data_IF_455250187468
#
_entry.id   IF_455250187468
#
_cell.length_a   1.000
_cell.length_b   1.000
_cell.length_c   1.000
_cell.angle_alpha   90.00
_cell.angle_beta   90.00
_cell.angle_gamma   90.00
#
_symmetry.space_group_name_H-M   'P 1'
#
loop_
_entity.id
_entity.type
_entity.pdbx_description
1 polymer ?
#
# COMPACT_ATOMS: atom_id res chain seq x y z
N UNK A 1 -27.28 15.76 -9.22
CA UNK A 1 -27.31 14.98 -8.10
C UNK A 1 -26.18 14.47 -8.04
N UNK A 2 -25.42 15.02 -6.66
CA UNK A 2 -24.51 14.41 -6.07
C UNK A 2 -24.83 15.18 -4.94
N UNK A 3 -25.39 14.53 -4.14
CA UNK A 3 -25.57 14.78 -2.83
C UNK A 3 -25.52 13.40 -1.53
N UNK A 4 -26.39 12.17 -3.11
CA UNK A 4 -26.26 10.81 -2.36
C UNK A 4 -24.97 10.06 -2.02
N UNK A 5 -23.98 10.43 -2.45
CA UNK A 5 -22.45 9.61 -2.33
C UNK A 5 -21.52 9.51 -1.45
N UNK A 6 -21.96 10.43 -0.50
CA UNK A 6 -21.64 10.68 1.28
C UNK A 6 -21.58 10.25 2.29
N UNK A 7 -23.06 9.03 1.67
CA UNK A 7 -23.06 8.01 3.30
C UNK A 7 -23.13 6.47 2.79
N UNK A 8 -22.26 6.48 1.58
CA UNK A 8 -22.05 4.57 1.18
C UNK A 8 -20.70 4.32 1.43
N UNK A 9 -20.39 3.45 2.23
CA UNK A 9 -19.46 2.55 2.35
C UNK A 9 -17.94 2.30 1.67
N UNK A 10 -17.18 2.17 1.93
CA UNK A 10 -16.38 1.24 2.26
C UNK A 10 -14.98 1.76 3.86
N UNK A 11 -14.84 3.12 3.82
CA UNK A 11 -13.64 3.89 5.08
C UNK A 11 -14.19 3.89 6.09
N UNK A 12 -15.44 4.07 7.12
CA UNK A 12 -15.89 4.36 8.61
C UNK A 12 -15.44 3.66 9.24
N UNK A 13 -15.61 2.01 8.90
CA UNK A 13 -14.95 0.85 9.75
C UNK A 13 -13.51 0.93 10.04
N UNK A 14 -12.41 0.85 9.37
CA UNK A 14 -10.81 1.52 8.94
C UNK A 14 -10.00 2.41 9.71
N UNK A 15 -11.26 3.98 9.02
CA UNK A 15 -10.46 5.27 9.22
C UNK A 15 -11.06 4.92 10.70
N UNK A 16 -11.36 4.52 11.63
CA UNK A 16 -11.19 4.48 13.00
C UNK A 16 -10.37 3.99 13.95
N UNK A 17 -9.63 3.13 13.34
CA UNK A 17 -9.04 2.27 13.57
C UNK A 17 -7.38 2.72 12.98
N UNK A 18 -7.55 3.24 12.40
CA UNK A 18 -5.99 4.18 11.86
C UNK A 18 -5.97 5.26 12.79
N UNK A 19 -6.94 6.41 12.98
CA UNK A 19 -6.68 7.13 13.97
C UNK A 19 -5.76 6.78 15.72
N UNK A 20 -6.26 5.60 16.21
CA UNK A 20 -5.52 4.45 17.07
C UNK A 20 -4.23 3.89 16.90
N UNK A 21 -3.83 3.69 15.34
CA UNK A 21 -2.72 3.01 15.12
C UNK A 21 -1.46 4.52 14.59
N UNK A 22 -2.09 5.56 14.49
CA UNK A 22 -1.31 6.79 14.10
C UNK A 22 0.03 6.67 15.92
N UNK A 23 0.96 6.80 15.87
CA UNK A 23 1.78 6.85 17.43
C UNK A 23 1.84 7.97 17.86
N UNK A 24 1.44 9.19 16.75
CA UNK A 24 1.41 10.82 17.70
C UNK A 24 -0.47 10.78 18.09
N UNK A 25 -1.39 10.25 17.52
CA UNK A 25 -2.23 10.59 17.73
C UNK A 25 -3.33 9.77 18.76
N UNK A 26 -2.82 8.48 18.47
CA UNK A 26 -3.60 7.30 19.60
C UNK A 26 -5.00 7.74 20.03
N UNK A 27 -5.06 7.19 21.70
CA UNK A 27 -6.87 7.88 22.35
C UNK A 27 -6.59 9.62 22.20
N UNK A 28 -5.73 10.24 22.58
CA UNK A 28 -5.40 11.71 22.41
C UNK A 28 -5.81 12.48 21.01
N UNK A 29 -5.72 11.58 20.51
CA UNK A 29 -6.60 12.63 18.93
C UNK A 29 -8.38 12.49 19.50
N UNK A 30 -9.10 11.63 19.64
CA UNK A 30 -10.61 11.27 19.85
C UNK A 30 -10.85 12.49 21.12
N UNK A 31 -10.40 12.14 22.04
CA UNK A 31 -10.35 13.85 23.18
C UNK A 31 -10.15 14.82 22.26
N UNK A 32 -9.49 15.11 21.52
CA UNK A 32 -9.44 16.76 21.26
C UNK A 32 -10.62 16.43 19.84
N UNK A 33 -10.87 15.37 18.97
CA UNK A 33 -11.20 16.04 18.12
C UNK A 33 -12.79 15.99 18.65
N UNK A 34 -13.37 15.88 19.74
CA UNK A 34 -14.55 15.48 20.36
C UNK A 34 -15.26 14.17 19.76
N UNK A 35 -14.99 13.10 19.77
CA UNK A 35 -15.67 12.32 19.65
C UNK A 35 -15.86 11.57 20.75
N UNK A 36 -17.67 10.89 20.95
CA UNK A 36 -18.05 10.22 21.67
C UNK A 36 -16.56 8.93 22.37
N UNK A 37 -16.90 8.67 23.50
CA UNK A 37 -16.58 7.19 23.61
C UNK A 37 -17.27 6.23 23.08
N UNK A 38 -18.38 5.70 22.60
CA UNK A 38 -18.97 4.97 22.02
C UNK A 38 -18.08 4.58 20.68
N UNK A 39 -17.29 5.81 19.95
CA UNK A 39 -16.94 6.01 18.82
C UNK A 39 -15.06 5.45 19.01
N UNK A 40 -14.89 5.49 20.01
CA UNK A 40 -13.29 5.11 20.55
C UNK A 40 -13.79 3.82 21.32
N UNK A 41 -14.64 2.85 21.70
CA UNK A 41 -14.71 1.76 21.87
C UNK A 41 -14.87 0.51 20.97
N UNK A 42 -15.89 1.78 19.86
CA UNK A 42 -16.12 0.84 19.06
C UNK A 42 -14.26 0.66 17.38
N UNK A 43 -13.91 1.52 17.80
CA UNK A 43 -12.32 1.62 17.04
C UNK A 43 -11.91 0.47 17.75
N UNK A 44 -11.44 0.31 18.86
CA UNK A 44 -10.79 -0.27 20.08
C UNK A 44 -11.13 -2.07 19.44
N UNK A 45 -13.12 -1.89 19.69
CA UNK A 45 -13.21 -3.07 19.56
C UNK A 45 -13.09 -3.79 18.06
N UNK A 46 -13.22 -2.81 16.72
CA UNK A 46 -12.68 -3.37 15.56
C UNK A 46 -11.45 -3.51 15.09
N UNK A 47 -10.60 -3.00 15.64
CA UNK A 47 -8.76 -2.99 15.84
C UNK A 47 -8.74 -4.69 16.41
N UNK A 48 -9.36 -4.64 17.67
CA UNK A 48 -9.28 -6.17 18.27
C UNK A 48 -9.79 -7.24 17.02
N UNK A 49 -10.58 -6.43 16.95
CA UNK A 49 -11.38 -7.86 15.74
C UNK A 49 -10.42 -8.35 14.64
N UNK A 50 -10.30 -7.14 14.40
CA UNK A 50 -8.91 -7.47 13.23
C UNK A 50 -7.54 -7.92 13.33
N UNK A 51 -7.13 -7.90 14.68
CA UNK A 51 -5.68 -8.27 15.42
C UNK A 51 -5.56 -10.00 15.19
N UNK A 52 -6.88 -10.10 15.81
CA UNK A 52 -7.35 -11.75 15.57
C UNK A 52 -6.91 -12.30 14.15
N UNK A 53 -6.65 -11.82 12.83
CA UNK A 53 -7.02 -12.21 11.96
C UNK A 53 -4.98 -12.28 12.09
N UNK A 54 -4.35 -11.70 12.29
CA UNK A 54 -2.89 -11.43 12.08
C UNK A 54 -2.67 -11.56 13.35
N UNK A 55 -3.11 -12.23 14.19
CA UNK A 55 -2.42 -13.47 15.33
C UNK A 55 -1.38 -14.22 14.68
N UNK A 56 -0.04 -14.32 14.47
CA UNK A 56 0.37 -15.84 14.72
C UNK A 56 -0.19 -17.32 14.83
N UNK A 57 -0.02 -18.13 14.28
CA UNK A 57 -0.76 -19.37 14.72
C UNK A 57 0.64 -19.85 15.58
N UNK A 58 0.44 -20.59 16.85
CA UNK A 58 1.52 -21.21 17.36
C UNK A 58 2.25 -21.67 16.83
N UNK A 59 2.22 -21.78 15.35
CA UNK A 59 3.20 -23.13 14.44
C UNK A 59 4.42 -22.54 13.86
N UNK A 60 4.10 -21.12 13.86
CA UNK A 60 5.31 -20.36 12.89
C UNK A 60 6.26 -19.25 13.07
N UNK A 61 7.16 -19.85 14.26
CA UNK A 61 8.62 -18.57 14.26
C UNK A 61 9.55 -19.39 14.57
N UNK A 62 9.75 -20.60 13.79
CA UNK A 62 11.60 -21.12 14.25
C UNK A 62 12.08 -20.07 13.25
N UNK A 63 12.54 -19.19 13.57
CA UNK A 63 13.39 -18.02 13.05
C UNK A 63 15.13 -18.86 14.18
N UNK A 64 15.51 -20.01 13.62
CA UNK A 64 16.81 -20.36 14.26
C UNK A 64 17.96 -19.45 14.18
N UNK A 65 18.40 -18.47 15.27
CA UNK A 65 18.96 -17.30 15.53
C UNK A 65 20.45 -18.44 16.60
N UNK A 66 21.47 -18.74 15.74
CA UNK A 66 22.47 -19.34 16.47
C UNK A 66 23.01 -18.93 17.98
N UNK A 67 23.49 -19.67 18.62
CA UNK A 67 23.57 -18.78 20.13
C UNK A 67 24.77 -18.39 19.78
N UNK A 68 25.14 -16.71 19.60
CA UNK A 68 25.86 -16.16 19.94
C UNK A 68 25.91 -15.63 21.57
N UNK A 69 27.20 -15.26 21.53
CA UNK A 69 27.54 -15.04 23.28
C UNK A 69 26.70 -14.33 24.17
N UNK A 70 25.99 -13.60 23.54
CA UNK A 70 24.76 -12.96 23.91
C UNK A 70 23.71 -13.17 24.79
N UNK A 71 23.58 -14.46 24.93
CA UNK A 71 22.84 -15.73 25.53
C UNK A 71 22.91 -15.19 27.40
N UNK A 72 24.12 -14.75 27.60
CA UNK A 72 24.32 -14.24 29.30
C UNK A 72 23.49 -12.85 29.48
N UNK A 73 22.95 -12.30 28.45
CA UNK A 73 22.55 -11.05 28.70
C UNK A 73 20.78 -10.75 28.41
N UNK A 74 20.22 -12.20 28.34
CA UNK A 74 19.49 -12.69 27.46
C UNK A 74 18.16 -12.22 28.26
N UNK A 75 18.41 -12.47 29.51
CA UNK A 75 17.79 -12.24 31.01
C UNK A 75 17.09 -10.76 30.96
N UNK A 76 18.58 -9.77 31.16
CA UNK A 76 18.65 -8.84 31.22
C UNK A 76 17.69 -8.27 30.51
N UNK A 77 18.16 -8.10 28.89
CA UNK A 77 17.47 -7.88 27.97
C UNK A 77 15.50 -8.13 28.05
N UNK A 78 15.31 -9.32 28.92
CA UNK A 78 13.90 -9.47 28.96
C UNK A 78 13.25 -8.64 29.93
N UNK A 79 14.25 -7.88 31.42
CA UNK A 79 13.42 -7.52 32.13
C UNK A 79 12.20 -6.53 32.45
N UNK A 80 11.88 -6.22 31.48
CA UNK A 80 10.65 -5.67 30.95
C UNK A 80 9.63 -5.79 30.12
N UNK A 81 9.96 -7.04 29.27
CA UNK A 81 9.07 -7.51 28.01
C UNK A 81 8.46 -8.62 28.50
N UNK A 82 6.78 -8.31 29.01
CA UNK A 82 5.92 -9.07 29.89
C UNK A 82 5.88 -10.19 28.47
N UNK A 83 6.04 -11.05 28.10
CA UNK A 83 5.92 -12.27 27.21
C UNK A 83 4.61 -12.54 26.72
N UNK A 84 3.79 -12.49 28.39
CA UNK A 84 2.45 -12.64 28.04
C UNK A 84 1.32 -11.78 27.57
N UNK A 85 1.86 -10.43 27.05
CA UNK A 85 1.24 -9.65 27.06
C UNK A 85 0.99 -9.29 25.31
N UNK A 86 -0.20 -9.46 24.99
CA UNK A 86 -0.65 -9.07 23.64
C UNK A 86 0.11 -7.93 22.62
N UNK A 87 0.93 -8.43 22.08
CA UNK A 87 1.51 -6.97 21.28
C UNK A 87 0.71 -5.47 21.18
N UNK A 88 -0.78 -5.69 20.86
CA UNK A 88 -1.65 -5.02 20.50
C UNK A 88 -1.74 -3.98 21.93
N UNK A 89 -2.34 -4.69 23.03
CA UNK A 89 -2.24 -4.04 23.96
C UNK A 89 -1.09 -3.49 24.83
N UNK A 90 0.37 -4.11 24.51
CA UNK A 90 1.53 -3.50 24.64
C UNK A 90 1.74 -1.73 23.79
N UNK A 91 1.29 -1.67 22.41
CA UNK A 91 1.11 -0.94 22.14
C UNK A 91 -0.21 0.39 22.45
N UNK A 92 -0.70 -0.16 22.80
CA UNK A 92 -1.78 0.74 23.57
C UNK A 92 -1.54 1.56 24.42
N UNK A 93 -1.21 1.00 25.26
CA UNK A 93 -0.41 1.20 26.78
C UNK A 93 0.68 1.90 27.07
N UNK A 94 1.62 2.12 25.89
CA UNK A 94 2.45 2.99 25.29
C UNK A 94 1.77 4.65 24.92
N UNK A 95 2.57 5.29 26.08
CA UNK A 95 2.30 6.51 25.82
C UNK A 95 2.68 7.07 24.10
N UNK A 96 1.98 7.66 23.51
CA UNK A 96 1.97 8.78 21.98
C UNK A 96 3.06 9.33 21.93
N UNK A 97 3.47 8.66 20.57
CA UNK A 97 5.21 9.73 20.48
C UNK A 97 4.55 11.28 19.68
N UNK A 98 4.75 11.86 19.97
CA UNK A 98 4.67 13.05 19.29
C UNK A 98 5.44 13.68 18.91
N UNK A 99 6.95 12.60 18.59
CA UNK A 99 8.21 12.70 17.50
C UNK A 99 7.51 12.30 15.83
N UNK A 100 6.73 11.37 16.09
CA UNK A 100 6.90 10.31 14.89
C UNK A 100 5.46 11.61 13.60
N UNK A 101 6.32 11.67 12.57
CA UNK A 101 5.92 12.56 11.35
C UNK A 101 4.91 11.74 10.68
N UNK A 102 5.85 10.64 10.24
CA UNK A 102 5.21 9.80 9.40
C UNK A 102 4.99 8.46 9.89
N UNK A 103 3.57 7.74 9.90
CA UNK A 103 3.37 6.48 10.60
C UNK A 103 3.89 5.82 9.87
N UNK A 104 3.97 5.59 8.48
CA UNK A 104 4.12 4.53 7.66
C UNK A 104 5.72 4.07 7.89
N UNK A 105 6.74 4.79 8.58
CA UNK A 105 8.49 4.96 8.64
C UNK A 105 8.07 4.42 9.96
N UNK A 106 7.51 5.13 11.07
CA UNK A 106 7.45 4.07 12.03
C UNK A 106 6.95 2.37 12.04
N UNK A 107 6.31 2.17 11.25
CA UNK A 107 5.63 0.71 11.21
C UNK A 107 6.72 -0.20 10.52
N UNK A 108 6.89 0.70 9.34
CA UNK A 108 8.20 -0.51 8.87
C UNK A 108 9.41 -0.09 9.48
N UNK A 109 9.94 0.71 10.40
CA UNK A 109 10.86 0.14 11.29
C UNK A 109 10.37 -0.53 12.06
N UNK A 110 9.26 -1.02 12.81
CA UNK A 110 8.75 -1.88 13.58
C UNK A 110 8.94 -3.22 13.09
N UNK A 111 8.21 -3.56 11.75
CA UNK A 111 8.50 -4.64 10.72
C UNK A 111 9.90 -5.32 10.61
N UNK A 112 10.79 -3.99 10.60
CA UNK A 112 12.18 -4.91 10.34
C UNK A 112 12.53 -5.71 11.92
N UNK A 113 12.04 -5.50 13.17
CA UNK A 113 11.95 -6.09 14.13
C UNK A 113 11.33 -7.01 14.19
N UNK A 114 10.28 -7.55 13.74
CA UNK A 114 9.51 -8.74 13.33
C UNK A 114 8.18 -8.91 14.33
N UNK A 115 7.96 -7.49 14.52
CA UNK A 115 6.52 -7.17 14.90
C UNK A 115 5.12 -7.81 13.71
N UNK A 116 4.40 -8.43 14.12
CA UNK A 116 3.18 -8.47 12.98
C UNK A 116 2.22 -7.64 13.28
N UNK A 117 2.34 -6.96 14.62
CA UNK A 117 1.42 -5.62 14.54
C UNK A 117 1.69 -4.99 14.19
N UNK A 118 3.12 -4.23 13.39
CA UNK A 118 3.66 -4.03 12.41
C UNK A 118 2.49 -3.96 10.61
N UNK A 119 2.39 -4.91 10.75
CA UNK A 119 1.92 -5.75 9.47
C UNK A 119 0.62 -5.20 8.99
N UNK A 120 -0.16 -5.46 10.52
CA UNK A 120 -1.48 -4.82 10.70
C UNK A 120 -1.66 -3.34 10.54
N UNK A 121 -0.81 -2.56 10.85
CA UNK A 121 -0.45 -1.60 11.02
C UNK A 121 -0.30 -0.72 9.71
N UNK A 122 0.77 -1.25 8.96
CA UNK A 122 0.43 -0.83 7.46
C UNK A 122 -0.42 -1.00 6.65
N UNK A 123 -0.84 -2.21 6.89
CA UNK A 123 -2.21 -2.44 5.89
C UNK A 123 -3.42 -1.92 6.33
N UNK A 124 -3.20 -1.49 6.91
CA UNK A 124 -4.76 -0.38 7.51
C UNK A 124 -4.33 1.16 7.45
N UNK A 125 -2.66 1.21 7.27
CA UNK A 125 -2.70 2.82 7.52
C UNK A 125 -2.42 3.26 6.05
N UNK A 126 -1.78 2.39 5.12
CA UNK A 126 -1.86 2.35 3.67
C UNK A 126 -3.34 2.53 2.87
N UNK A 127 -4.07 2.12 3.34
CA UNK A 127 -5.70 2.20 2.69
C UNK A 127 -6.22 3.78 2.51
N UNK A 128 -6.69 3.98 1.37
CA UNK A 128 -6.47 5.52 1.01
C UNK A 128 -7.90 5.89 1.90
N UNK A 129 -7.78 7.13 2.35
CA UNK A 129 -8.92 7.51 3.04
C UNK A 129 -10.37 8.25 2.71
N UNK A 130 -10.20 8.21 1.07
CA UNK A 130 -11.69 8.37 0.14
C UNK A 130 -11.09 7.20 -0.98
N UNK A 131 -12.13 7.48 -1.39
CA UNK A 131 -12.21 6.33 -2.72
C UNK A 131 -12.58 7.27 -3.95
N UNK A 132 -11.77 8.36 -3.80
CA UNK A 132 -11.32 9.49 -5.19
C UNK A 132 -10.13 9.29 -5.39
N UNK A 133 -9.25 8.31 -5.30
CA UNK A 133 -8.09 7.86 -6.04
C UNK A 133 -8.94 7.06 -6.93
N UNK A 134 -9.42 6.18 -6.50
CA UNK A 134 -10.48 5.22 -7.33
C UNK A 134 -11.29 5.75 -8.57
N UNK A 135 -12.19 6.62 -7.81
CA UNK A 135 -12.27 7.33 -8.92
C UNK A 135 -12.12 8.07 -9.93
N UNK A 136 -10.72 8.49 -9.74
CA UNK A 136 -9.74 9.16 -10.61
C UNK A 136 -9.66 8.50 -11.72
N UNK A 137 -9.12 7.11 -11.40
CA UNK A 137 -8.24 5.98 -11.91
C UNK A 137 -9.47 5.39 -12.99
N UNK A 138 -10.84 5.21 -12.60
CA UNK A 138 -12.12 4.98 -13.64
C UNK A 138 -12.16 6.11 -14.35
N UNK A 139 -12.23 7.73 -13.98
CA UNK A 139 -12.49 8.17 -15.15
C UNK A 139 -11.43 8.22 -16.11
N UNK A 140 -10.18 8.56 -15.60
CA UNK A 140 -8.94 8.37 -16.79
C UNK A 140 -9.12 6.91 -17.44
N UNK A 141 -9.68 5.88 -16.97
CA UNK A 141 -9.81 4.82 -17.66
C UNK A 141 -10.89 4.47 -18.76
N UNK A 142 -11.82 5.33 -18.84
CA UNK A 142 -13.19 6.02 -19.57
C UNK A 142 -12.80 6.80 -20.77
N UNK A 143 -11.46 7.88 -20.40
CA UNK A 143 -11.01 8.17 -21.94
C UNK A 143 -10.59 7.53 -22.75
N UNK A 144 -9.97 6.49 -22.03
CA UNK A 144 -8.83 5.31 -23.39
C UNK A 144 -10.22 4.46 -23.34
N UNK A 145 -11.10 4.37 -23.22
CA UNK A 145 -12.31 3.79 -24.00
C UNK A 145 -13.37 4.40 -24.81
N UNK A 146 -12.71 5.02 -25.52
CA UNK A 146 -13.80 6.00 -26.66
C UNK A 146 -14.83 5.16 -27.04
N UNK A 147 -16.37 5.75 -27.61
CA UNK A 147 -17.09 4.81 -28.13
C UNK A 147 -16.58 4.51 -29.54
N UNK A 148 -15.48 5.29 -30.48
CA UNK A 148 -15.08 5.08 -31.55
C UNK A 148 -13.65 4.07 -31.66
N UNK A 149 -13.86 3.39 -30.55
CA UNK A 149 -12.08 2.10 -30.48
C UNK A 149 -12.85 1.06 -29.98
N UNK A 150 -13.86 0.35 -31.11
CA UNK A 150 -15.02 -0.56 -30.81
C UNK A 150 -13.77 -2.17 -30.64
N UNK A 151 -12.27 -1.71 -30.63
CA UNK A 151 -11.75 -3.00 -30.78
C UNK A 151 -10.40 -3.16 -29.90
N UNK A 152 -10.49 -2.81 -28.63
CA UNK A 152 -9.91 -2.88 -27.57
C UNK A 152 -10.21 -3.65 -26.82
N UNK A 153 -9.58 -4.84 -26.52
CA UNK A 153 -9.86 -6.16 -25.53
C UNK A 153 -9.41 -5.66 -23.50
N UNK A 154 -10.49 -6.05 -22.73
CA UNK A 154 -10.63 -5.75 -21.98
C UNK A 154 -9.34 -5.60 -20.89
N UNK A 155 -8.38 -7.03 -21.08
CA UNK A 155 -7.00 -6.76 -20.81
C UNK A 155 -6.13 -5.60 -21.37
N UNK A 156 -6.19 -5.13 -22.55
CA UNK A 156 -5.60 -4.07 -23.25
C UNK A 156 -5.72 -2.85 -22.43
N UNK A 157 -7.26 -2.49 -22.15
CA UNK A 157 -8.24 -1.28 -21.31
C UNK A 157 -7.45 -1.22 -20.02
N UNK A 158 -7.20 -2.71 -19.69
CA UNK A 158 -6.83 -2.77 -17.83
C UNK A 158 -5.33 -2.30 -17.81
N UNK A 159 -4.39 -2.84 -18.78
CA UNK A 159 -3.38 -2.76 -18.77
C UNK A 159 -2.55 -1.24 -18.96
N UNK A 160 -3.75 -0.71 -20.27
CA UNK A 160 -3.28 1.22 -20.13
C UNK A 160 -3.55 1.64 -19.45
N UNK A 161 -4.65 1.46 -18.41
CA UNK A 161 -5.03 2.15 -17.30
C UNK A 161 -3.83 2.18 -16.27
N UNK A 162 -3.61 1.32 -15.34
CA UNK A 162 -2.42 0.81 -14.63
C UNK A 162 -1.03 1.06 -14.98
N UNK A 163 -0.53 1.13 -16.64
CA UNK A 163 0.22 1.69 -16.96
C UNK A 163 0.65 3.11 -17.03
N UNK A 164 -0.54 3.61 -17.28
CA UNK A 164 -1.07 5.01 -17.06
C UNK A 164 -1.02 5.57 -15.55
N UNK A 165 -0.85 5.10 -14.99
CA UNK A 165 -1.12 4.81 -13.44
C UNK A 165 0.28 5.38 -12.76
N UNK A 166 0.87 4.12 -13.45
CA UNK A 166 2.36 3.96 -12.95
C UNK A 166 3.39 5.00 -13.43
N UNK A 167 2.99 5.77 -14.73
CA UNK A 167 3.74 6.39 -15.57
C UNK A 167 3.84 8.33 -14.67
N UNK A 168 2.70 8.40 -13.97
CA UNK A 168 2.31 9.10 -13.01
C UNK A 168 3.63 9.54 -11.71
N UNK A 169 4.13 8.23 -11.48
CA UNK A 169 5.08 7.66 -10.38
C UNK A 169 6.82 7.72 -10.79
N UNK A 170 7.59 8.96 -10.09
CA UNK A 170 8.84 8.61 -10.99
C UNK A 170 9.74 7.70 -10.40
N UNK A 171 10.48 7.39 -11.76
CA UNK A 171 11.19 6.20 -11.14
C UNK A 171 10.90 4.74 -11.31
N UNK A 172 9.47 4.22 -11.47
CA UNK A 172 8.57 3.51 -11.68
C UNK A 172 8.86 2.99 -13.06
N UNK A 173 8.69 3.42 -14.14
CA UNK A 173 8.86 2.95 -15.45
C UNK A 173 10.27 3.83 -16.01
N UNK A 174 11.14 3.23 -17.00
CA UNK A 174 11.96 3.36 -17.27
C UNK A 174 11.98 4.05 -18.82
N UNK A 175 11.12 5.63 -18.41
CA UNK A 175 10.63 6.11 -19.99
C UNK A 175 11.78 6.17 -21.10
N UNK A 176 13.23 6.53 -20.54
CA UNK A 176 14.07 6.99 -21.13
C UNK A 176 14.74 5.56 -22.32
N UNK A 177 14.56 4.89 -21.58
CA UNK A 177 14.81 3.29 -22.21
C UNK A 177 13.90 2.73 -23.40
N UNK A 178 12.54 2.72 -22.47
CA UNK A 178 11.96 2.51 -23.37
C UNK A 178 11.53 3.29 -24.86
N UNK A 179 11.71 4.60 -24.78
CA UNK A 179 11.32 5.85 -25.85
C UNK A 179 12.88 5.34 -26.91
N UNK A 180 14.25 4.81 -26.44
CA UNK A 180 15.01 4.26 -27.15
C UNK A 180 14.83 2.95 -27.95
N UNK A 181 14.29 2.43 -27.30
CA UNK A 181 13.55 0.96 -27.74
C UNK A 181 12.64 1.37 -28.65
N UNK A 182 11.81 2.39 -28.60
CA UNK A 182 10.86 2.72 -29.70
C UNK A 182 11.06 3.39 -30.44
N UNK A 183 12.62 4.57 -30.84
CA UNK A 183 12.98 4.79 -31.80
C UNK A 183 14.20 3.92 -32.55
N UNK A 184 15.14 2.52 -31.52
CA UNK A 184 15.57 1.51 -32.81
C UNK A 184 14.64 0.76 -33.77
N UNK A 185 13.33 0.59 -32.72
CA UNK A 185 12.38 -0.30 -33.68
C UNK A 185 11.57 0.62 -35.34
N UNK A 186 11.32 1.86 -35.14
CA UNK A 186 11.35 2.73 -36.27
C UNK A 186 12.38 2.29 -37.47
N UNK A 187 13.53 2.86 -36.96
CA UNK A 187 14.29 2.64 -37.81
C UNK A 187 15.04 1.25 -38.65
N UNK A 188 14.37 -0.14 -38.03
CA UNK A 188 14.23 -1.54 -38.40
C UNK A 188 13.27 -1.45 -39.55
N UNK A 189 12.17 -0.42 -39.15
CA UNK A 189 10.81 -0.88 -40.79
C UNK A 189 11.50 -0.21 -41.42
N UNK A 190 12.30 1.53 -41.33
CA UNK A 190 12.57 1.94 -42.26
C UNK A 190 13.77 1.05 -43.29
N UNK A 191 14.88 0.37 -42.82
CA UNK A 191 15.45 0.03 -43.46
C UNK A 191 15.30 -1.67 -44.28
N UNK A 192 14.16 -2.33 -43.37
CA UNK A 192 13.51 -3.04 -44.42
C UNK A 192 12.49 -2.89 -45.26
N UNK A 193 12.05 -1.66 -45.26
CA UNK A 193 11.66 -1.15 -46.52
C UNK A 193 12.30 -0.74 -47.91
N UNK A 194 13.22 0.33 -47.24
CA UNK A 194 14.35 0.12 -48.02
C UNK A 194 14.57 -0.86 -49.08
N UNK A 195 15.44 -1.86 -48.27
CA UNK A 195 15.88 -3.45 -48.93
C UNK A 195 14.43 -4.15 -50.00
N UNK A 196 13.53 -4.07 -49.55
CA UNK A 196 12.34 -4.28 -50.31
C UNK A 196 11.60 -3.78 -51.53
N UNK A 197 12.38 -2.10 -51.79
CA UNK A 197 12.34 -1.26 -52.83
C UNK A 197 13.25 -1.36 -53.80
N UNK A 198 14.42 -1.96 -53.07
CA UNK A 198 15.86 -1.73 -53.98
C UNK A 198 15.60 -3.73 -54.89
N UNK A 199 15.00 -4.32 -54.35
CA UNK A 199 14.78 -5.73 -55.32
C UNK A 199 13.51 -5.81 -56.00
N UNK A 200 13.44 -4.76 -56.46
CA UNK A 200 11.76 -4.75 -58.07
C UNK A 200 12.78 -4.55 -59.22
N UNK A 201 12.52 -6.17 -60.16
CA UNK A 201 13.37 -6.37 -61.47
C UNK A 201 13.06 -5.56 -62.09
N UNK A 202 14.47 -5.03 -62.89
CA UNK A 202 14.78 -4.34 -64.43
C UNK A 202 13.46 -4.91 -65.37
N UNK A 203 12.75 -4.41 -65.70
CA UNK A 203 11.78 -4.44 -66.64
C UNK A 203 12.61 -4.17 -68.16
N UNK A 204 12.55 -5.47 -69.11
CA UNK A 204 13.18 -5.34 -70.15
C UNK A 204 13.77 -4.53 -71.14
#
# INVERSE_FOLDING_TARGET
MCTYYCHLIFVPRKFKSVAVLHPRYKDSYFAKAEWTAVWHNEALRLLKKEWKAYKPSPVAHTLKAKPTVTAFFADADNFNLDVNKDELDQYLSTPPDTTCADPIAYWNARLASGSQLAQMGLDILSIPATSVDVERAFSRGRLMVSRLRHSLNDTTTRNGTVLGSWATLPGLIPEAELVKSFGSKSKRGKEKQQVTEGLAVPKN
#
